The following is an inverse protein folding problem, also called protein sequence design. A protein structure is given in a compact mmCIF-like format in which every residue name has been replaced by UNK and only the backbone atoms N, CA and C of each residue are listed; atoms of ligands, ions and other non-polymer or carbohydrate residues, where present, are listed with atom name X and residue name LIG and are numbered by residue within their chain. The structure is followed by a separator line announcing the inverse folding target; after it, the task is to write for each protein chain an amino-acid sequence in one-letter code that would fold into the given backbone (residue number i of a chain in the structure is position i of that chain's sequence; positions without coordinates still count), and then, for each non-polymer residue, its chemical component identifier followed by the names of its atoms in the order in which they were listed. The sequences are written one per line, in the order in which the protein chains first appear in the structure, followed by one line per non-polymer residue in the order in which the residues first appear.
data_IF_436079371687
#
_entry.id   IF_436079371687
#
_cell.length_a   1.000
_cell.length_b   1.000
_cell.length_c   1.000
_cell.angle_alpha   90.00
_cell.angle_beta   90.00
_cell.angle_gamma   90.00
#
_symmetry.space_group_name_H-M   'P 1'
#
loop_
_entity.id
_entity.type
_entity.pdbx_description
1 polymer ?
#
# COMPACT_ATOMS: atom_id res chain seq x y z
N UNK A 1 2.46 -5.83 27.36
CA UNK A 1 1.69 -4.46 26.67
C UNK A 1 2.74 -3.33 25.78
N UNK A 2 2.43 -3.89 24.51
CA UNK A 2 3.11 -2.46 23.94
C UNK A 2 3.90 -1.31 24.50
N UNK A 3 4.70 -0.45 24.27
CA UNK A 3 4.51 0.82 25.00
C UNK A 3 3.83 1.45 24.40
N UNK A 4 2.92 2.47 25.01
CA UNK A 4 2.06 3.31 24.16
C UNK A 4 3.50 4.81 24.46
N UNK A 5 3.16 5.03 22.90
CA UNK A 5 3.64 6.25 22.41
C UNK A 5 3.28 7.43 21.97
N UNK A 6 3.75 8.81 22.77
CA UNK A 6 2.54 10.04 22.06
C UNK A 6 2.96 10.77 21.21
N UNK A 7 2.07 11.16 20.64
CA UNK A 7 2.45 12.41 19.63
C UNK A 7 3.87 13.09 19.27
N UNK A 8 3.93 13.72 20.63
CA UNK A 8 4.74 14.27 21.26
C UNK A 8 5.93 13.61 20.79
N UNK A 9 6.34 12.36 21.24
CA UNK A 9 7.22 11.48 20.61
C UNK A 9 7.68 11.40 19.46
N UNK A 10 6.89 11.33 18.46
CA UNK A 10 7.16 11.24 16.88
C UNK A 10 7.70 12.36 16.72
N UNK A 11 8.88 11.91 15.30
CA UNK A 11 9.80 12.68 14.90
C UNK A 11 9.83 12.14 13.17
N UNK A 12 9.91 13.28 12.22
CA UNK A 12 10.23 13.36 10.92
C UNK A 12 11.18 11.87 10.63
N UNK A 13 10.64 11.22 9.78
CA UNK A 13 11.08 9.92 9.54
C UNK A 13 10.60 8.89 10.16
N UNK A 14 9.91 8.46 11.12
CA UNK A 14 9.04 7.53 11.95
C UNK A 14 7.80 7.02 10.94
N UNK A 15 7.73 6.11 11.16
CA UNK A 15 6.85 5.49 9.80
C UNK A 15 5.45 5.00 10.76
N UNK A 16 4.36 5.16 10.53
CA UNK A 16 3.31 4.88 11.40
C UNK A 16 2.39 3.67 10.55
N UNK A 17 2.60 2.61 11.25
CA UNK A 17 1.69 1.31 10.47
C UNK A 17 0.58 1.15 10.86
N UNK A 18 -0.42 1.36 9.80
CA UNK A 18 -2.18 1.48 10.41
C UNK A 18 -2.76 0.13 10.04
N UNK A 19 -3.35 -0.49 11.34
CA UNK A 19 -4.58 -1.60 11.04
C UNK A 19 -5.96 -0.97 11.02
N UNK A 20 -6.47 -0.72 9.85
CA UNK A 20 -7.58 -0.38 9.63
C UNK A 20 -8.88 -1.15 9.36
N UNK A 21 -10.16 -0.85 10.04
CA UNK A 21 -11.15 -1.57 10.19
C UNK A 21 -12.07 -1.72 9.01
N UNK A 22 -12.31 -1.33 7.84
CA UNK A 22 -12.77 -1.12 6.58
C UNK A 22 -12.69 -2.79 6.29
N UNK A 23 -13.64 -2.97 5.35
CA UNK A 23 -13.95 -4.24 4.56
C UNK A 23 -12.58 -4.42 3.42
N UNK A 24 -12.07 -3.17 2.93
CA UNK A 24 -10.84 -3.33 2.49
C UNK A 24 -9.62 -3.34 2.86
N UNK A 25 -9.78 -3.18 4.28
CA UNK A 25 -8.42 -3.42 5.07
C UNK A 25 -8.07 -4.32 5.30
N UNK A 26 -9.42 -5.48 5.87
CA UNK A 26 -9.57 -6.71 5.90
C UNK A 26 -8.74 -7.46 5.16
N UNK A 27 -8.96 -7.32 3.46
CA UNK A 27 -8.64 -7.88 2.72
C UNK A 27 -7.05 -7.65 2.25
N UNK A 28 -6.98 -6.30 2.28
CA UNK A 28 -5.51 -6.04 2.87
C UNK A 28 -4.52 -6.62 3.14
N UNK A 29 -4.95 -6.52 4.81
CA UNK A 29 -4.34 -6.95 5.53
C UNK A 29 -4.33 -8.96 5.73
N UNK A 30 -5.09 -9.58 4.66
CA UNK A 30 -5.09 -10.89 4.34
C UNK A 30 -3.94 -11.13 2.94
N UNK A 31 -4.75 -10.28 1.65
CA UNK A 31 -3.38 -10.03 0.84
C UNK A 31 -2.22 -10.12 1.22
N UNK A 32 -1.64 -9.31 1.65
CA UNK A 32 -0.49 -9.00 2.41
C UNK A 32 0.48 -10.03 3.58
N UNK A 33 -0.45 -11.02 4.20
CA UNK A 33 -0.36 -11.51 5.48
C UNK A 33 0.34 -10.55 6.50
N UNK A 34 -0.21 -9.55 6.46
CA UNK A 34 0.28 -8.57 7.33
C UNK A 34 -1.05 -8.18 8.41
N UNK A 35 -0.44 -8.22 9.55
CA UNK A 35 -1.62 -7.53 10.57
C UNK A 35 -1.74 -5.62 10.41
N UNK A 36 -1.20 -5.00 9.22
CA UNK A 36 -1.36 -3.64 8.86
C UNK A 36 -2.10 -3.68 7.27
N UNK A 37 -2.89 -2.66 6.84
CA UNK A 37 -3.00 -2.29 5.92
C UNK A 37 -2.57 -1.42 5.54
N UNK A 38 -2.10 -0.37 5.93
CA UNK A 38 -1.57 0.95 5.63
C UNK A 38 -0.21 1.32 6.06
N UNK A 39 0.44 2.26 5.45
CA UNK A 39 1.60 3.08 6.09
C UNK A 39 1.71 4.21 5.61
N UNK A 40 2.19 5.00 6.51
CA UNK A 40 2.50 6.53 6.49
C UNK A 40 3.79 6.60 6.89
N UNK A 41 4.28 8.53 6.43
CA UNK A 41 5.32 8.56 6.88
C UNK A 41 5.31 9.93 8.05
N UNK A 42 5.76 9.84 8.99
CA UNK A 42 5.98 11.82 9.43
C UNK A 42 6.97 12.24 8.74
N UNK A 43 6.37 13.22 8.31
CA UNK A 43 6.38 13.87 7.66
C UNK A 43 7.18 15.30 7.86
N UNK A 44 6.42 16.22 8.87
CA UNK A 44 6.91 16.78 9.83
C UNK A 44 6.18 16.76 10.88
N UNK A 45 6.79 17.38 12.24
CA UNK A 45 5.89 17.79 13.77
C UNK A 45 4.32 17.48 13.44
N UNK A 46 3.55 16.53 13.98
CA UNK A 46 1.85 16.80 13.51
C UNK A 46 1.49 16.18 12.14
N UNK A 47 2.36 15.74 11.64
CA UNK A 47 2.27 15.81 9.80
C UNK A 47 2.61 14.27 9.43
N UNK A 48 1.75 13.69 8.61
CA UNK A 48 2.18 12.49 7.55
C UNK A 48 2.25 12.74 6.45
N UNK A 49 2.85 12.14 5.54
CA UNK A 49 3.06 11.98 4.55
C UNK A 49 2.48 10.58 4.02
N UNK A 50 1.67 10.48 3.11
CA UNK A 50 1.11 9.48 2.63
C UNK A 50 0.40 9.02 1.12
N UNK A 51 0.36 7.67 0.79
CA UNK A 51 -0.33 7.93 -0.20
C UNK A 51 -1.52 6.91 -0.07
N UNK A 52 -2.79 8.13 -0.36
CA UNK A 52 -4.25 7.29 -0.60
C UNK A 52 -5.05 7.55 -1.33
N UNK A 53 -6.42 7.02 -1.60
CA UNK A 53 -7.66 7.19 -3.15
C UNK A 53 -7.12 8.84 -3.07
N UNK A 54 -6.81 9.30 -4.11
CA UNK A 54 -6.58 10.45 -4.37
C UNK A 54 -4.82 11.05 -4.59
N UNK A 55 -4.15 10.79 -4.20
CA UNK A 55 -2.42 10.90 -4.70
C UNK A 55 -1.86 10.66 -3.12
N UNK A 56 -0.29 11.30 -3.46
CA UNK A 56 0.56 11.84 -2.14
C UNK A 56 0.14 12.82 -1.81
N UNK A 57 -0.41 13.09 -0.34
CA UNK A 57 -0.67 13.89 0.73
C UNK A 57 0.75 14.05 1.57
N UNK A 58 1.10 15.24 2.38
CA UNK A 58 2.15 15.17 2.88
C UNK A 58 1.61 16.40 3.97
N UNK A 59 0.14 16.77 4.51
CA UNK A 59 -0.27 17.55 5.06
C UNK A 59 -1.59 16.91 6.16
N UNK A 60 -1.13 15.73 5.82
CA UNK A 60 -2.23 15.08 6.65
C UNK A 60 -2.16 15.26 7.89
N UNK A 61 -3.19 15.43 8.61
CA UNK A 61 -2.59 15.79 10.31
C UNK A 61 -2.85 14.04 11.51
N UNK A 62 -1.77 14.39 12.31
CA UNK A 62 -1.83 13.07 13.23
C UNK A 62 -3.00 12.78 13.49
N UNK A 63 -2.76 13.91 14.57
CA UNK A 63 -3.69 14.16 15.17
C UNK A 63 -5.67 13.82 15.33
N UNK A 64 -5.61 14.70 13.84
CA UNK A 64 -7.15 14.26 13.48
C UNK A 64 -7.32 13.00 13.08
N UNK A 65 -6.42 11.71 12.42
CA UNK A 65 -6.31 10.81 12.37
C UNK A 65 -6.27 9.39 13.88
N UNK A 66 -6.16 10.29 15.17
CA UNK A 66 -5.81 10.01 15.88
C UNK A 66 -7.48 9.63 16.39
N UNK A 67 -8.18 10.86 16.12
CA UNK A 67 -9.26 11.27 16.83
C UNK A 67 -10.31 10.52 16.48
N UNK A 68 -10.10 9.87 14.98
CA UNK A 68 -11.25 8.96 13.87
C UNK A 68 -10.80 7.42 14.74
N UNK A 69 -11.66 7.13 15.49
CA UNK A 69 -11.33 5.70 16.42
C UNK A 69 -11.82 4.53 15.50
N UNK A 70 -13.08 5.20 14.63
CA UNK A 70 -13.74 3.97 13.88
C UNK A 70 -13.09 3.27 13.12
N UNK A 71 -12.01 4.65 12.25
CA UNK A 71 -11.57 3.54 10.99
C UNK A 71 -10.24 2.64 11.49
N UNK A 72 -9.35 3.04 12.88
CA UNK A 72 -8.44 2.50 12.46
C UNK A 72 -8.24 1.56 14.08
N UNK A 73 -8.22 0.59 14.68
CA UNK A 73 -7.96 -0.27 15.38
C UNK A 73 -6.38 0.29 16.13
N UNK A 74 -5.46 0.09 15.77
CA UNK A 74 -3.46 -0.14 16.04
C UNK A 74 -2.87 1.08 15.26
N UNK A 75 -2.05 1.65 15.57
CA UNK A 75 -1.12 2.17 14.71
C UNK A 75 -0.09 2.38 15.69
N UNK A 76 1.07 1.31 14.73
CA UNK A 76 2.80 0.92 15.09
C UNK A 76 3.25 1.67 14.66
N UNK A 77 4.40 2.30 15.48
CA UNK A 77 5.45 2.95 15.72
C UNK A 77 6.53 2.77 15.12
N UNK A 78 7.16 2.57 14.20
CA UNK A 78 8.64 2.05 13.94
C UNK A 78 9.59 3.27 13.46
N UNK A 79 10.60 2.98 13.74
CA UNK A 79 11.88 4.52 13.53
C UNK A 79 13.15 3.79 12.91
N UNK A 80 13.68 5.02 11.99
CA UNK A 80 14.77 4.32 11.17
C UNK A 80 16.18 4.49 12.27
N UNK A 81 16.45 3.37 11.92
CA UNK A 81 18.44 3.34 13.13
C UNK A 81 19.30 3.67 12.05
N UNK A 82 19.83 4.76 12.45
CA UNK A 82 20.71 5.78 12.29
C UNK A 82 21.70 5.59 13.20
N UNK A 83 22.74 4.25 13.19
CA UNK A 83 23.45 3.88 14.59
C UNK A 83 22.99 4.16 15.68
N UNK A 84 21.81 4.69 16.08
CA UNK A 84 21.37 4.51 17.51
C UNK A 84 21.05 6.27 17.51
N UNK A 85 21.37 6.94 16.52
CA UNK A 85 21.67 8.50 16.64
C UNK A 85 19.81 8.61 15.71
N UNK A 86 19.59 10.09 16.19
CA UNK A 86 18.13 11.01 15.61
C UNK A 86 18.45 10.99 14.24
N UNK A 87 17.85 11.32 13.39
CA UNK A 87 18.18 11.87 12.07
C UNK A 87 18.45 13.31 12.10
N UNK A 88 19.87 13.78 11.15
CA UNK A 88 20.15 14.91 11.01
C UNK A 88 19.35 15.81 10.58
N UNK A 89 19.41 17.30 10.52
CA UNK A 89 18.62 18.02 9.73
C UNK A 89 18.39 17.88 8.27
N UNK A 90 19.59 17.66 8.21
CA UNK A 90 20.14 17.30 6.30
C UNK A 90 19.51 15.96 6.20
N UNK A 91 19.34 14.64 6.63
CA UNK A 91 18.93 13.79 6.67
C UNK A 91 17.81 13.68 6.80
N UNK A 92 17.08 14.55 7.62
CA UNK A 92 15.40 14.78 7.69
C UNK A 92 15.04 15.70 5.62
N UNK A 93 15.45 16.41 5.79
CA UNK A 93 15.33 17.28 4.80
C UNK A 93 15.60 16.76 3.06
N UNK A 94 16.54 15.46 3.13
CA UNK A 94 16.53 14.54 1.99
C UNK A 94 15.27 13.79 1.91
N UNK A 95 14.66 13.06 3.32
CA UNK A 95 13.80 12.22 2.90
C UNK A 95 11.86 13.52 3.00
N UNK A 96 12.44 14.44 3.51
CA UNK A 96 10.91 15.42 2.78
C UNK A 96 11.47 15.44 1.16
N UNK A 97 12.68 16.02 0.70
CA UNK A 97 12.68 16.31 -0.81
C UNK A 97 12.43 15.12 -1.53
N UNK A 98 12.93 14.20 -1.04
CA UNK A 98 12.42 12.46 -2.03
C UNK A 98 10.83 12.10 -1.53
N UNK A 99 10.47 12.33 -0.66
CA UNK A 99 8.48 12.33 -0.49
C UNK A 99 8.24 13.65 -1.61
N UNK A 100 8.52 14.88 -1.38
CA UNK A 100 7.93 15.73 -2.11
C UNK A 100 8.00 15.25 -4.20
N UNK A 101 8.98 14.94 -4.02
CA UNK A 101 9.43 14.39 -5.76
C UNK A 101 7.82 13.20 -6.25
N UNK A 102 7.52 12.54 -5.09
CA UNK A 102 6.24 11.92 -5.18
C UNK A 102 5.16 12.54 -5.53
N UNK A 103 4.92 13.75 -5.32
CA UNK A 103 4.21 14.42 -4.81
C UNK A 103 3.09 15.12 -6.08
N UNK A 104 3.18 14.21 -7.03
CA UNK A 104 2.83 14.38 -8.37
C UNK A 104 2.33 12.96 -9.04
N UNK A 105 2.66 11.49 -8.03
CA UNK A 105 2.75 10.55 -8.10
C UNK A 105 1.03 10.18 -8.02
N UNK A 106 0.10 9.54 -8.78
CA UNK A 106 -1.15 8.78 -8.33
C UNK A 106 -1.14 7.80 -7.37
N UNK A 107 -2.08 7.52 -6.75
CA UNK A 107 -2.68 6.74 -6.04
C UNK A 107 -2.39 5.19 -6.87
N UNK A 108 -2.52 3.98 -6.41
CA UNK A 108 -2.92 3.05 -7.25
C UNK A 108 -4.99 3.07 -7.52
N UNK A 109 -5.21 2.89 -8.50
CA UNK A 109 -6.85 3.68 -8.67
C UNK A 109 -7.91 3.81 -8.05
N UNK A 110 -8.00 2.22 -6.84
CA UNK A 110 -9.11 1.74 -6.42
C UNK A 110 -8.09 0.88 -5.58
N UNK A 111 -8.34 0.72 -4.33
CA UNK A 111 -7.81 0.00 -3.35
C UNK A 111 -8.61 -1.38 -3.58
N UNK A 112 -9.36 -1.78 -4.39
CA UNK A 112 -9.56 -3.49 -5.12
C UNK A 112 -8.37 -3.24 -5.89
N UNK A 113 -7.96 -2.62 -6.90
CA UNK A 113 -6.44 -2.48 -7.65
C UNK A 113 -5.34 -2.75 -6.66
N UNK A 114 -5.29 -1.93 -5.73
CA UNK A 114 -4.06 -2.48 -4.77
C UNK A 114 -4.04 -3.90 -4.40
N UNK A 115 -5.33 -4.09 -3.70
CA UNK A 115 -5.74 -5.78 -3.23
C UNK A 115 -5.43 -6.78 -4.49
N UNK A 116 -6.04 -6.23 -5.85
CA UNK A 116 -5.77 -7.15 -7.44
C UNK A 116 -4.18 -7.27 -7.07
N UNK A 117 -3.53 -6.46 -6.94
CA UNK A 117 -1.95 -6.18 -6.93
C UNK A 117 -1.35 -6.36 -6.20
N UNK A 118 -1.89 -6.56 -4.99
CA UNK A 118 -1.28 -7.21 -4.19
C UNK A 118 -1.05 -8.64 -4.29
N UNK A 119 -2.48 -9.44 -4.64
CA UNK A 119 -2.61 -10.63 -4.33
C UNK A 119 -1.61 -11.29 -5.99
N UNK A 120 -1.83 -10.47 -6.96
CA UNK A 120 -1.03 -10.46 -8.21
C UNK A 120 0.48 -10.46 -7.63
N UNK A 121 1.22 -9.76 -7.09
CA UNK A 121 2.56 -9.35 -6.52
C UNK A 121 3.11 -10.50 -5.66
N UNK A 122 2.22 -11.15 -4.65
CA UNK A 122 2.43 -12.03 -3.56
C UNK A 122 2.29 -13.43 -4.17
N UNK A 123 1.45 -13.86 -5.28
CA UNK A 123 1.13 -15.16 -5.61
C UNK A 123 -0.14 -15.52 -4.55
N UNK A 124 -0.66 -14.59 -4.09
CA UNK A 124 -1.67 -14.93 -3.24
C UNK A 124 -3.16 -15.55 -3.42
N UNK A 125 -3.05 -17.11 -3.31
CA UNK A 125 -3.89 -18.03 -3.89
C UNK A 125 -4.27 -18.85 -2.31
N UNK A 126 -5.77 -19.28 -2.87
CA UNK A 126 -6.55 -20.30 -1.54
C UNK A 126 -7.14 -21.38 -2.56
N UNK A 127 -7.28 -22.15 -1.54
CA UNK A 127 -8.64 -23.07 -2.04
C UNK A 127 -10.08 -22.43 -1.42
N UNK A 128 -10.56 -21.16 -0.97
CA UNK A 128 -11.68 -20.97 -0.69
C UNK A 128 -11.94 -19.78 -2.02
N UNK A 129 -13.53 -20.67 -2.10
CA UNK A 129 -13.67 -20.39 -3.35
C UNK A 129 -14.28 -19.06 -3.95
N UNK A 130 -14.50 -18.24 -2.49
CA UNK A 130 -14.98 -17.06 -2.56
C UNK A 130 -13.97 -15.84 -2.47
N UNK A 131 -12.71 -16.16 -2.20
CA UNK A 131 -11.37 -15.56 -2.30
C UNK A 131 -10.90 -15.72 -3.87
N UNK A 132 -10.82 -16.73 -4.57
CA UNK A 132 -10.79 -16.75 -5.90
C UNK A 132 -11.80 -16.55 -6.94
N UNK A 133 -13.01 -16.21 -6.30
CA UNK A 133 -13.89 -15.51 -6.96
C UNK A 133 -13.95 -13.78 -6.95
N UNK A 134 -13.00 -13.13 -5.67
CA UNK A 134 -13.03 -11.97 -5.89
C UNK A 134 -11.60 -11.64 -6.36
N UNK A 135 -10.53 -12.62 -6.21
CA UNK A 135 -9.44 -12.50 -6.76
C UNK A 135 -9.95 -12.41 -8.30
N UNK A 136 -10.60 -13.74 -9.09
CA UNK A 136 -10.65 -13.37 -10.57
C UNK A 136 -11.26 -12.03 -10.80
N UNK A 137 -12.20 -11.30 -10.00
CA UNK A 137 -12.93 -10.06 -10.69
C UNK A 137 -11.98 -9.16 -10.31
N UNK A 138 -11.24 -9.56 -9.10
CA UNK A 138 -9.98 -7.78 -9.12
C UNK A 138 -9.21 -8.27 -10.42
N UNK A 139 -8.52 -9.68 -10.88
CA UNK A 139 -8.12 -9.05 -12.05
C UNK A 139 -8.41 -8.52 -13.25
N UNK A 140 -9.78 -8.59 -13.40
CA UNK A 140 -10.65 -8.11 -14.20
C UNK A 140 -10.36 -6.80 -14.13
N UNK A 141 -10.88 -6.10 -13.19
CA UNK A 141 -10.52 -4.47 -12.81
C UNK A 141 -9.09 -3.77 -13.00
N UNK A 142 -8.12 -5.09 -12.74
CA UNK A 142 -6.55 -4.55 -12.77
C UNK A 142 -6.32 -4.24 -13.84
N UNK A 143 -6.51 -3.02 -14.62
CA UNK A 143 -6.65 -2.38 -16.14
C UNK A 143 -4.36 -2.55 -15.72
N UNK A 144 -4.02 -2.83 -16.93
CA UNK A 144 -2.55 -3.29 -16.98
C UNK A 144 -2.81 -1.43 -17.83
N UNK A 145 -1.64 -0.61 -17.14
CA UNK A 145 -0.96 0.68 -17.14
C UNK A 145 -1.04 1.61 -15.95
N UNK A 146 -0.15 1.84 -15.01
CA UNK A 146 0.29 3.41 -15.24
C UNK A 146 1.51 3.06 -14.30
N UNK A 147 2.77 3.30 -14.69
CA UNK A 147 3.80 3.52 -14.47
C UNK A 147 3.89 4.86 -13.05
N UNK A 148 3.06 5.47 -13.39
CA UNK A 148 3.05 6.79 -12.41
C UNK A 148 2.28 6.50 -10.92
N UNK A 149 1.51 4.91 -10.82
CA UNK A 149 1.12 4.57 -9.44
C UNK A 149 1.75 4.21 -8.72
N UNK A 150 1.25 4.71 -7.26
CA UNK A 150 1.68 3.98 -5.67
C UNK A 150 1.12 3.28 -5.26
N UNK A 151 1.83 2.32 -4.43
CA UNK A 151 1.09 2.07 -3.12
C UNK A 151 1.16 2.57 -1.31
N UNK A 152 0.64 2.63 -0.80
CA UNK A 152 1.61 2.96 0.31
C UNK A 152 2.40 2.84 0.88
N UNK A 153 2.79 1.28 1.42
CA UNK A 153 4.09 1.25 1.28
C UNK A 153 5.19 0.96 0.57
N UNK A 154 4.82 1.44 -0.65
CA UNK A 154 5.98 1.39 -1.58
C UNK A 154 6.26 3.19 -1.74
N UNK A 155 5.04 4.04 -1.68
CA UNK A 155 5.68 5.36 -0.92
C UNK A 155 6.47 5.44 -0.03
N UNK A 156 6.41 5.00 1.26
CA UNK A 156 7.15 5.05 1.98
C UNK A 156 8.31 4.44 1.79
N UNK A 157 8.61 3.15 1.15
CA UNK A 157 9.89 2.92 0.63
C UNK A 157 10.74 3.63 -0.50
N UNK A 158 10.13 4.01 -1.26
CA UNK A 158 11.02 5.03 -1.72
C UNK A 158 10.78 6.36 -1.51
N UNK A 159 10.10 6.91 -0.31
CA UNK A 159 10.80 7.93 -0.05
C UNK A 159 11.84 8.03 0.93
N UNK A 160 12.35 6.93 1.44
CA UNK A 160 13.86 6.30 2.19
C UNK A 160 14.65 5.99 1.09
N UNK A 161 14.60 5.23 0.09
CA UNK A 161 15.53 5.29 -0.79
C UNK A 161 16.00 6.17 -1.62
N UNK A 162 14.85 7.10 -2.41
CA UNK A 162 15.30 7.97 -2.88
C UNK A 162 15.99 9.22 -2.27
N UNK A 163 16.12 9.25 -0.94
CA UNK A 163 17.32 10.24 -0.14
C UNK A 163 18.79 9.98 -0.65
N UNK A 164 18.94 8.87 -1.74
CA UNK A 164 20.32 8.20 -1.56
C UNK A 164 21.19 8.34 -0.48
N UNK A 165 20.84 8.15 0.61
CA UNK A 165 21.37 7.84 1.60
C UNK A 165 21.63 6.61 2.15
N UNK A 166 22.82 5.65 2.14
CA UNK A 166 22.62 4.57 2.13
C UNK A 166 22.78 3.79 3.73
N UNK A 167 22.52 5.19 4.75
CA UNK A 167 22.07 4.86 6.15
C UNK A 167 20.93 5.10 6.74
N UNK A 168 19.56 5.57 5.20
CA UNK A 168 17.99 5.62 5.37
C UNK A 168 17.46 4.59 4.18
N UNK A 169 18.61 3.88 3.53
CA UNK A 169 18.38 3.07 2.32
C UNK A 169 17.50 1.84 3.12
N UNK A 170 16.54 1.36 3.03
CA UNK A 170 15.65 -0.01 3.61
C UNK A 170 16.19 -1.13 2.73
N UNK A 171 16.37 -2.17 4.66
CA UNK A 171 16.55 -3.08 3.81
C UNK A 171 15.00 -4.47 4.26
N UNK A 172 14.72 -4.65 3.24
CA UNK A 172 13.88 -5.48 3.02
C UNK A 172 14.15 -6.80 3.25
N UNK A 173 13.74 -7.43 4.30
CA UNK A 173 13.12 -9.24 4.45
C UNK A 173 11.86 -9.33 3.79
N UNK A 174 11.95 -9.74 3.33
CA UNK A 174 10.11 -10.20 2.60
C UNK A 174 9.90 -11.62 3.56
N UNK A 175 8.81 -10.88 4.40
CA UNK A 175 8.48 -12.30 5.06
C UNK A 175 7.60 -13.15 4.48
N UNK A 176 7.75 -14.60 4.81
CA UNK A 176 7.50 -15.52 4.07
C UNK A 176 5.81 -15.85 4.26
N UNK A 177 5.03 -15.87 3.26
CA UNK A 177 3.90 -16.13 3.40
C UNK A 177 3.35 -17.03 4.74
N UNK A 178 2.24 -16.23 5.26
CA UNK A 178 1.79 -16.62 6.57
C UNK A 178 0.27 -17.37 6.14
N UNK A 179 -0.35 -17.78 4.99
CA UNK A 179 -1.24 -17.93 4.84
C UNK A 179 -2.73 -17.94 5.98
N UNK A 180 -3.01 -16.53 5.71
CA UNK A 180 -4.08 -16.47 6.65
C UNK A 180 -5.39 -16.32 6.67
N UNK A 181 -6.27 -17.22 7.49
CA UNK A 181 -7.15 -17.55 7.09
C UNK A 181 -8.04 -16.49 6.13
N UNK A 182 -9.04 -16.92 5.24
CA UNK A 182 -10.00 -15.59 4.82
C UNK A 182 -10.87 -15.47 5.71
N UNK A 183 -10.88 -13.89 5.87
CA UNK A 183 -11.30 -12.96 6.42
C UNK A 183 -12.92 -13.01 6.23
N UNK A 184 -13.82 -12.82 7.74
CA UNK A 184 -15.12 -12.66 7.32
C UNK A 184 -15.48 -10.77 6.90
N UNK A 185 -16.04 -11.45 5.35
CA UNK A 185 -16.20 -10.08 4.79
C UNK A 185 -17.47 -9.74 4.51
N UNK A 186 -18.20 -8.11 4.81
CA UNK A 186 -19.31 -8.19 4.44
C UNK A 186 -18.84 -6.85 2.48
N UNK A 187 -19.66 -7.72 1.86
CA UNK A 187 -19.39 -7.78 0.43
C UNK A 187 -20.36 -6.55 0.29
N UNK A 188 -21.68 -6.12 0.53
CA UNK A 188 -22.52 -4.65 0.61
C UNK A 188 -21.23 -3.75 0.99
N UNK A 189 -20.71 -3.93 2.37
CA UNK A 189 -19.91 -2.79 2.73
C UNK A 189 -18.34 -2.72 2.03
N UNK A 190 -17.91 -3.79 1.27
CA UNK A 190 -17.07 -3.41 0.80
C UNK A 190 -17.13 -2.86 -1.02
N UNK A 191 -18.02 -3.20 -1.41
CA UNK A 191 -18.83 -2.36 -2.28
C UNK A 191 -19.43 -0.71 -1.97
N UNK A 192 -19.44 -0.69 -1.12
CA UNK A 192 -19.98 0.62 -0.84
C UNK A 192 -18.76 1.68 -0.61
N UNK A 193 -17.66 0.55 0.14
CA UNK A 193 -16.15 1.07 0.09
C UNK A 193 -15.46 1.81 -0.76
N UNK A 194 -15.55 0.85 -1.80
CA UNK A 194 -14.95 0.42 -3.15
C UNK A 194 -15.43 1.61 -4.35
N UNK A 195 -17.03 2.18 -3.81
CA UNK A 195 -17.47 3.21 -4.58
C UNK A 195 -17.29 4.46 -4.18
N UNK A 196 -16.85 4.35 -2.85
CA UNK A 196 -16.59 5.63 -1.52
C UNK A 196 -14.96 6.28 -2.25
N UNK A 197 -13.83 5.20 -2.52
CA UNK A 197 -12.54 5.35 -2.70
C UNK A 197 -12.55 5.51 -4.53
N UNK A 198 -13.57 5.22 -5.43
CA UNK A 198 -14.00 5.70 -6.78
C UNK A 198 -13.89 7.03 -7.03
N UNK A 199 -14.96 7.64 -5.96
CA UNK A 199 -15.55 8.88 -6.11
C UNK A 199 -14.64 10.23 -5.00
N UNK A 200 -13.60 9.51 -4.76
CA UNK A 200 -12.23 10.78 -4.41
C UNK A 200 -11.25 10.74 -5.14
N UNK A 201 -11.37 9.89 -6.26
CA UNK A 201 -10.36 10.36 -7.42
C UNK A 201 -10.81 11.53 -7.94
N UNK A 202 -9.65 12.67 -8.16
CA UNK A 202 -9.98 14.16 -8.51
C UNK A 202 -10.13 13.52 -10.33
N UNK A 203 -11.34 14.05 -11.19
CA UNK A 203 -11.07 13.72 -11.79
C UNK A 203 -10.68 15.29 -13.02
N UNK A 204 -9.98 16.04 -12.15
CA UNK A 204 -8.85 17.29 -13.12
C UNK A 204 -7.80 16.73 -12.98
N UNK A 205 -6.98 15.54 -11.91
CA UNK A 205 -5.89 14.91 -12.26
C UNK A 205 -5.81 13.52 -12.89
N UNK A 206 -6.71 13.05 -13.79
CA UNK A 206 -7.01 11.63 -13.78
C UNK A 206 -8.32 11.65 -15.13
N UNK A 207 -8.37 12.44 -15.92
CA UNK A 207 -9.44 12.41 -16.97
C UNK A 207 -9.14 11.06 -17.49
N UNK A 208 -8.36 10.51 -18.26
CA UNK A 208 -8.01 9.14 -18.56
C UNK A 208 -8.31 7.76 -17.68
N UNK A 209 -8.46 8.32 -16.51
CA UNK A 209 -9.35 7.34 -15.17
C UNK A 209 -10.64 7.42 -15.54
N UNK A 210 -11.19 8.49 -15.22
CA UNK A 210 -12.62 8.77 -15.61
C UNK A 210 -13.82 8.11 -16.89
N UNK A 211 -13.11 8.46 -18.20
CA UNK A 211 -13.49 8.18 -19.14
C UNK A 211 -13.42 6.33 -19.25
N UNK A 212 -12.27 5.68 -19.01
CA UNK A 212 -12.42 4.19 -18.38
C UNK A 212 -13.05 3.53 -17.65
N UNK A 213 -13.95 4.41 -16.73
CA UNK A 213 -14.75 3.42 -15.73
C UNK A 213 -15.55 3.35 -16.18
N UNK A 214 -16.16 2.11 -16.13
CA UNK A 214 -17.44 1.43 -16.28
C UNK A 214 -18.20 2.11 -15.44
N UNK A 215 -19.65 2.67 -15.64
CA UNK A 215 -20.72 3.02 -14.55
C UNK A 215 -20.60 2.33 -13.27
N UNK A 216 -20.66 2.38 -11.84
CA UNK A 216 -20.95 2.22 -10.85
C UNK A 216 -21.91 1.11 -10.78
N UNK A 217 -21.55 0.14 -10.63
CA UNK A 217 -22.01 -1.48 -10.42
C UNK A 217 -23.38 -1.30 -9.16
N UNK A 218 -24.11 -1.88 -9.20
CA UNK A 218 -25.87 -1.93 -8.16
C UNK A 218 -24.67 -3.28 -7.21
N UNK A 219 -25.83 -3.18 -6.09
CA UNK A 219 -24.84 -4.54 -5.59
C UNK A 219 -25.25 -5.90 -6.00
N UNK A 220 -26.36 -5.72 -6.76
CA UNK A 220 -27.20 -6.89 -7.76
C UNK A 220 -26.03 -7.37 -8.52
N UNK A 221 -25.37 -6.67 -9.22
CA UNK A 221 -23.92 -6.88 -10.27
C UNK A 221 -23.10 -7.40 -9.97
N UNK A 222 -22.73 -6.52 -8.97
CA UNK A 222 -21.41 -6.77 -8.00
C UNK A 222 -21.16 -8.64 -7.52
N UNK A 223 -22.96 -8.86 -7.09
CA UNK A 223 -22.50 -10.03 -6.35
C UNK A 223 -22.92 -11.08 -7.72
N UNK A 224 -23.68 -10.86 -8.68
CA UNK A 224 -23.38 -11.59 -9.64
C UNK A 224 -21.81 -12.04 -10.80
N UNK A 225 -21.81 -10.39 -10.68
CA UNK A 225 -19.70 -10.47 -10.99
C UNK A 225 -19.14 -11.86 -10.20
N UNK A 226 -19.30 -11.57 -9.06
CA UNK A 226 -18.49 -12.61 -8.26
C UNK A 226 -18.68 -13.90 -8.41
N UNK A 227 -20.34 -14.33 -8.74
CA UNK A 227 -20.69 -15.54 -8.80
C UNK A 227 -20.71 -16.13 -10.24
N UNK A 228 -20.18 -15.42 -11.17
CA UNK A 228 -20.22 -15.46 -12.22
C UNK A 228 -18.90 -16.77 -13.19
N UNK A 229 -17.87 -16.69 -12.37
CA UNK A 229 -16.95 -17.32 -12.43
C UNK A 229 -16.93 -18.62 -12.37
N UNK A 230 -17.01 -19.22 -13.37
CA UNK A 230 -16.59 -20.59 -13.80
C UNK A 230 -15.87 -21.68 -13.01
N UNK A 231 -15.86 -22.95 -12.45
CA UNK A 231 -14.60 -23.69 -12.39
C UNK A 231 -13.42 -23.89 -12.80
N UNK A 232 -13.58 -23.72 -14.29
CA UNK A 232 -12.81 -23.46 -15.39
C UNK A 232 -11.41 -22.08 -15.52
N UNK A 233 -12.17 -21.08 -15.09
CA UNK A 233 -12.26 -19.61 -15.12
C UNK A 233 -11.10 -19.29 -13.98
N UNK A 234 -11.63 -20.84 -12.88
CA UNK A 234 -10.98 -20.47 -11.60
C UNK A 234 -9.70 -21.58 -11.43
N UNK A 235 -9.70 -22.49 -12.12
CA UNK A 235 -8.44 -23.37 -12.30
C UNK A 235 -7.37 -22.20 -13.18
N UNK A 236 -7.61 -21.64 -14.05
CA UNK A 236 -7.00 -21.03 -14.58
C UNK A 236 -6.25 -19.87 -13.74
N UNK A 237 -6.88 -19.53 -12.72
CA UNK A 237 -6.04 -18.25 -11.71
C UNK A 237 -4.79 -18.05 -11.95
N UNK A 238 -4.44 -19.56 -11.24
CA UNK A 238 -2.82 -19.40 -11.03
C UNK A 238 -1.76 -18.90 -12.21
N UNK A 239 -2.16 -19.22 -13.30
CA UNK A 239 -1.50 -19.05 -14.91
C UNK A 239 -1.78 -17.38 -15.25
N UNK A 240 -3.42 -17.07 -14.67
CA UNK A 240 -3.55 -15.32 -14.60
C UNK A 240 -2.36 -14.80 -13.86
N UNK A 241 -2.54 -14.90 -12.47
CA UNK A 241 -1.86 -14.38 -12.17
C UNK A 241 -0.24 -13.94 -12.31
N UNK A 242 0.60 -15.48 -12.61
CA UNK A 242 2.11 -15.72 -13.19
C UNK A 242 2.14 -14.54 -14.20
N UNK A 243 1.08 -14.56 -15.24
CA UNK A 243 0.95 -13.29 -16.28
C UNK A 243 1.00 -12.17 -16.29
N UNK A 244 0.24 -12.00 -15.30
CA UNK A 244 0.07 -10.42 -15.08
C UNK A 244 1.07 -10.04 -13.41
N UNK A 245 1.82 -10.70 -13.37
CA UNK A 245 3.12 -10.58 -12.34
C UNK A 245 3.95 -10.29 -13.39
N UNK A 246 4.24 -11.20 -14.53
CA UNK A 246 5.59 -11.20 -15.31
C UNK A 246 5.18 -9.75 -16.17
N UNK A 247 3.84 -9.22 -16.47
CA UNK A 247 3.74 -8.00 -17.46
C UNK A 247 4.10 -6.83 -16.52
N UNK A 248 3.58 -6.71 -15.20
CA UNK A 248 3.64 -5.61 -14.08
C UNK A 248 5.48 -5.86 -13.82
N UNK A 249 6.24 -6.93 -13.55
CA UNK A 249 7.22 -6.44 -13.47
C UNK A 249 8.31 -6.04 -14.93
N UNK A 250 7.36 -6.29 -16.00
CA UNK A 250 8.25 -5.54 -17.23
C UNK A 250 7.91 -4.60 -17.47
N UNK A 251 6.73 -3.59 -17.27
CA UNK A 251 6.50 -2.63 -17.27
C UNK A 251 7.41 -1.24 -15.92
N UNK A 252 7.93 -2.16 -15.03
CA UNK A 252 8.37 -1.42 -13.84
C UNK A 252 9.71 -0.65 -13.89
N UNK A 253 10.25 -2.28 -14.79
CA UNK A 253 12.08 -2.44 -15.06
C UNK A 253 11.87 -0.77 -15.42
N UNK A 254 11.45 -0.23 -16.73
CA UNK A 254 11.76 0.55 -17.31
C UNK A 254 11.56 2.51 -16.43
N UNK A 255 10.26 1.87 -15.62
CA UNK A 255 9.95 3.15 -15.19
C UNK A 255 10.42 3.83 -13.82
N UNK A 256 11.16 2.36 -13.14
CA UNK A 256 12.26 2.71 -12.01
C UNK A 256 13.73 3.43 -12.48
N UNK A 257 13.66 2.88 -14.00
CA UNK A 257 15.07 3.35 -14.83
C UNK A 257 15.25 5.34 -15.12
N UNK A 258 13.52 5.37 -15.58
CA UNK A 258 12.98 6.86 -15.98
C UNK A 258 13.01 7.53 -14.78
N UNK A 259 12.92 7.09 -13.48
CA UNK A 259 13.20 8.16 -12.33
C UNK A 259 14.62 7.90 -11.63
N UNK A 260 15.17 6.69 -12.54
CA UNK A 260 16.81 6.87 -12.87
C UNK A 260 17.69 7.46 -13.52
N UNK A 261 16.87 8.54 -14.16
CA UNK A 261 17.66 9.98 -14.60
C UNK A 261 17.94 10.68 -12.92
N UNK A 262 17.25 10.54 -12.07
CA UNK A 262 17.87 11.28 -10.69
C UNK A 262 18.25 9.93 -9.57
N UNK A 263 18.38 8.92 -10.50
CA UNK A 263 18.73 7.18 -9.43
C UNK A 263 19.23 6.16 -9.74
N UNK A 264 20.78 6.62 -10.71
CA UNK A 264 21.44 5.57 -11.45
C UNK A 264 21.49 4.54 -10.28
N UNK A 265 21.59 3.32 -10.84
CA UNK A 265 22.16 1.93 -10.56
C UNK A 265 22.49 1.27 -9.03
N UNK A 266 20.90 0.87 -8.86
CA UNK A 266 21.25 -0.43 -8.23
C UNK A 266 20.36 -1.86 -9.05
N UNK A 267 21.22 -2.93 -8.86
CA UNK A 267 20.46 -4.13 -9.39
C UNK A 267 20.58 -5.24 -8.33
N UNK A 268 18.95 -5.92 -8.15
CA UNK A 268 18.99 -7.16 -7.78
C UNK A 268 19.22 -6.70 -5.97
N UNK A 269 18.12 -6.80 -5.09
CA UNK A 269 17.75 -7.54 -3.72
C UNK A 269 16.10 -7.55 -3.67
N UNK A 270 15.47 -6.15 -3.97
CA UNK A 270 13.86 -6.26 -3.97
C UNK A 270 13.29 -5.17 -4.21
N UNK A 271 12.44 -6.03 -5.01
CA UNK A 271 11.10 -5.96 -5.91
C UNK A 271 10.12 -4.48 -4.65
N UNK A 272 10.63 -3.36 -5.16
CA UNK A 272 9.94 -1.86 -4.04
C UNK A 272 8.03 -2.30 -4.36
N UNK A 273 8.01 -2.94 -4.91
CA UNK A 273 6.41 -3.08 -5.67
C UNK A 273 5.33 -4.41 -4.56
N UNK A 274 7.05 -5.23 -4.14
CA UNK A 274 6.38 -6.30 -3.03
C UNK A 274 5.97 -5.77 -1.55
N UNK A 275 7.02 -4.54 -1.18
CA UNK A 275 7.12 -4.01 -0.16
C UNK A 275 5.58 -3.29 0.79
N UNK A 276 5.51 -4.14 1.72
CA UNK A 276 3.90 -4.65 2.68
C UNK A 276 4.31 -4.11 3.70
N UNK A 277 3.52 -3.00 4.26
CA UNK A 277 3.74 -2.57 5.92
C UNK A 277 4.71 -3.52 6.80
N UNK A 278 4.39 -4.74 6.48
CA UNK A 278 5.27 -5.94 7.33
C UNK A 278 6.11 -6.16 7.22
N UNK A 279 6.98 -5.38 6.03
CA UNK A 279 7.97 -5.72 5.46
C UNK A 279 8.83 -4.94 6.37
N UNK A 280 8.25 -3.56 6.56
CA UNK A 280 8.74 -1.80 7.10
C UNK A 280 8.50 -2.59 8.65
N UNK A 281 8.13 -3.16 9.53
CA UNK A 281 7.50 -3.42 10.10
C UNK A 281 8.81 -4.35 11.31
N UNK A 282 9.22 -5.19 9.79
CA UNK A 282 10.11 -6.59 10.31
C UNK A 282 11.87 -6.15 9.74
N UNK A 283 11.78 -5.09 9.13
CA UNK A 283 13.10 -4.77 8.24
C UNK A 283 14.11 -4.07 9.45
N UNK A 284 15.31 -4.76 9.77
CA UNK A 284 16.57 -4.54 10.66
C UNK A 284 16.69 -2.30 10.30
N UNK A 285 16.63 -2.17 9.03
CA UNK A 285 16.60 -0.81 8.93
C UNK A 285 15.72 -0.05 9.70
N UNK A 286 14.58 -0.55 10.93
CA UNK A 286 13.52 0.29 11.84
C UNK A 286 13.60 -0.51 12.65
N UNK A 287 13.21 0.66 14.26
CA UNK A 287 13.19 0.02 14.96
C UNK A 287 11.69 -0.21 15.98
N UNK A 288 11.02 -0.84 15.86
CA UNK A 288 9.75 -0.60 16.70
C UNK A 288 10.15 -0.02 18.09
N UNK A 289 9.17 1.11 18.11
CA UNK A 289 8.81 2.26 19.80
C UNK A 289 7.78 1.47 20.47
N UNK A 290 6.92 1.44 19.85
CA UNK A 290 5.54 1.21 20.54
C UNK A 290 4.35 1.62 19.66
N UNK A 291 2.96 1.93 20.66
CA UNK A 291 1.70 2.27 19.86
C UNK A 291 1.40 3.61 19.95
N UNK A 292 0.57 4.19 18.81
CA UNK A 292 -0.17 5.48 19.55
C UNK A 292 -1.36 5.48 20.16
N UNK A 293 -2.00 4.14 20.14
CA UNK A 293 -3.13 3.83 20.46
C UNK A 293 -3.09 2.74 21.30
N UNK A 294 -3.58 2.80 22.94
CA UNK A 294 -4.25 1.63 23.43
C UNK A 294 -4.46 0.95 22.96
#
# INVERSE_FOLDING_TARGET
MPDTISIAALRPGDILLHAGTGEISKLIKWASDSLYSHAALVYAPGLLAEAISGGVHLDQSIAARLADHDEVTRIDVVRPVNGGQPLTGAQVGRLQAAAQALQGRKFALNQMAELGLICVLRNKLTDNMAARRLIHWLLNEVVPENENRLVCSEFVYLAFHGTQDAALDPQIVVTPAKDLPWPDVDYAQLLEEYLQARRRVNPAQDALALEALTPDPTAAEFMAALEAATVSELSDLEARLATARAGLQALRQPAVAASAGLLAAHEAAVNAFLVVPEDLRNSPSFQFLGQLMP
#
